data_IF_262792954790
#
_entry.id   IF_262792954790
#
_cell.length_a   1.000
_cell.length_b   1.000
_cell.length_c   1.000
_cell.angle_alpha   90.00
_cell.angle_beta   90.00
_cell.angle_gamma   90.00
#
_symmetry.space_group_name_H-M   'P 1'
#
loop_
_entity.id
_entity.type
_entity.pdbx_description
1 polymer ?
#
# COMPACT_ATOMS: atom_id res chain seq x y z
N UNK A 1 76.33 8.75 -4.08
CA UNK A 1 75.63 7.19 -4.34
C UNK A 1 74.15 7.53 -3.57
N UNK A 2 73.05 7.35 -4.64
CA UNK A 2 72.01 7.71 -3.74
C UNK A 2 71.23 6.49 -3.69
N UNK A 3 70.45 6.05 -3.09
CA UNK A 3 69.41 4.74 -3.15
C UNK A 3 68.19 5.82 -2.59
N UNK A 4 67.53 5.98 -3.29
CA UNK A 4 65.79 6.62 -3.68
C UNK A 4 64.72 5.37 -2.64
N UNK A 5 64.17 6.04 -1.11
CA UNK A 5 62.73 4.57 -1.02
C UNK A 5 61.79 5.55 -1.77
N UNK A 6 61.29 4.17 -2.29
CA UNK A 6 59.97 4.38 -2.74
C UNK A 6 58.71 4.28 -1.90
N UNK A 7 57.73 5.35 -1.76
CA UNK A 7 57.12 5.26 -0.63
C UNK A 7 55.66 4.66 -1.67
N UNK A 8 55.08 3.96 -1.00
CA UNK A 8 53.75 3.49 -1.94
C UNK A 8 52.75 3.96 -0.95
N UNK A 9 51.66 4.65 -1.89
CA UNK A 9 50.85 5.53 -1.53
C UNK A 9 49.77 4.90 -1.45
N UNK A 10 49.03 3.89 -0.08
CA UNK A 10 48.15 3.21 0.30
C UNK A 10 46.90 4.16 -0.29
N UNK A 11 45.67 4.10 -1.33
CA UNK A 11 44.74 4.66 -1.30
C UNK A 11 43.28 4.48 -0.97
N UNK A 12 43.29 4.89 0.44
CA UNK A 12 41.96 4.31 0.99
C UNK A 12 40.79 4.94 0.38
N UNK A 13 40.05 3.71 -0.27
CA UNK A 13 39.01 3.57 -1.12
C UNK A 13 37.74 3.37 0.55
N UNK A 14 37.64 4.65 1.12
CA UNK A 14 36.08 4.88 2.19
C UNK A 14 35.30 4.64 0.92
N UNK A 15 34.43 3.15 1.26
CA UNK A 15 33.33 3.45 0.98
C UNK A 15 32.20 3.86 1.94
N UNK A 16 32.27 4.99 1.65
CA UNK A 16 30.61 5.66 2.61
C UNK A 16 29.66 4.85 2.17
N UNK A 17 29.46 3.78 2.57
CA UNK A 17 28.22 2.59 2.68
C UNK A 17 26.78 3.87 3.18
N UNK A 18 26.70 5.12 2.48
CA UNK A 18 26.07 5.76 2.68
C UNK A 18 24.05 5.10 3.33
N UNK A 19 24.28 4.56 4.25
CA UNK A 19 22.63 3.60 4.77
C UNK A 19 21.84 5.13 5.13
N UNK A 20 20.80 4.46 3.99
CA UNK A 20 19.60 5.50 3.53
C UNK A 20 18.76 5.45 4.97
N UNK A 21 18.48 6.32 5.31
CA UNK A 21 17.74 6.41 6.79
C UNK A 21 16.29 5.43 5.89
N UNK A 22 15.93 4.33 6.42
CA UNK A 22 14.86 3.48 6.27
C UNK A 22 13.40 4.39 6.79
N UNK A 23 13.29 5.38 6.26
CA UNK A 23 11.71 6.14 6.52
C UNK A 23 10.83 5.00 7.30
N UNK A 24 10.33 5.63 8.38
CA UNK A 24 9.27 5.26 9.12
C UNK A 24 8.17 4.36 8.24
N UNK A 25 7.71 3.31 7.63
CA UNK A 25 6.38 2.68 7.23
C UNK A 25 5.48 3.93 7.73
N UNK A 26 4.57 4.71 7.21
CA UNK A 26 3.32 5.42 7.24
C UNK A 26 2.06 4.72 7.93
N UNK A 27 1.74 3.88 8.81
CA UNK A 27 0.64 3.33 9.01
C UNK A 27 -0.33 4.74 9.50
N UNK A 28 -1.49 4.33 8.70
CA UNK A 28 -2.88 5.35 8.47
C UNK A 28 -3.67 4.42 9.61
N UNK A 29 -3.75 5.28 10.73
CA UNK A 29 -4.98 4.66 11.62
C UNK A 29 -6.66 4.35 10.97
N UNK A 30 -6.75 3.13 11.46
CA UNK A 30 -8.08 3.09 10.84
C UNK A 30 -8.95 4.35 11.49
N UNK A 31 -9.97 4.72 11.10
CA UNK A 31 -10.65 5.69 11.06
C UNK A 31 -12.23 5.01 10.79
N UNK A 32 -13.55 4.85 11.41
CA UNK A 32 -14.41 4.07 10.59
C UNK A 32 -15.32 5.17 9.77
N UNK A 33 -15.16 6.43 10.51
CA UNK A 33 -16.07 7.64 9.62
C UNK A 33 -15.28 7.80 8.40
N UNK A 34 -14.49 8.06 8.01
CA UNK A 34 -13.71 7.95 7.16
C UNK A 34 -13.58 6.67 6.12
N UNK A 35 -13.37 5.46 6.91
CA UNK A 35 -13.71 4.58 5.71
C UNK A 35 -15.45 4.67 4.96
N UNK A 36 -16.00 4.53 5.54
CA UNK A 36 -17.55 4.94 5.45
C UNK A 36 -17.83 6.11 4.26
N UNK A 37 -17.23 7.27 4.29
CA UNK A 37 -16.95 7.89 3.62
C UNK A 37 -16.41 7.51 2.18
N UNK A 38 -15.19 6.98 2.11
CA UNK A 38 -14.57 6.69 1.24
C UNK A 38 -15.71 5.70 0.22
N UNK A 39 -16.25 4.60 0.88
CA UNK A 39 -17.14 4.07 0.52
C UNK A 39 -18.13 4.43 -0.27
N UNK A 40 -18.67 5.13 0.60
CA UNK A 40 -19.83 6.16 -0.26
C UNK A 40 -19.36 6.44 -1.91
N UNK A 41 -18.32 6.86 -1.39
CA UNK A 41 -17.39 7.80 -2.58
C UNK A 41 -16.91 6.99 -3.74
N UNK A 42 -16.55 5.79 -3.76
CA UNK A 42 -16.64 4.28 -4.71
C UNK A 42 -17.80 4.30 -5.35
N UNK A 43 -18.88 3.89 -4.22
CA UNK A 43 -20.51 3.69 -4.87
C UNK A 43 -21.11 4.53 -5.73
N UNK A 44 -20.89 5.84 -5.65
CA UNK A 44 -20.69 6.92 -6.53
C UNK A 44 -19.79 7.03 -8.04
N UNK A 45 -18.54 6.31 -7.95
CA UNK A 45 -18.07 6.37 -8.96
C UNK A 45 -18.29 6.18 -10.69
N UNK A 46 -18.76 6.55 -11.42
CA UNK A 46 -19.13 6.08 -12.73
C UNK A 46 -18.23 4.75 -13.21
N UNK A 47 -19.64 3.77 -13.54
CA UNK A 47 -18.89 2.62 -14.05
C UNK A 47 -18.12 2.85 -15.44
N UNK A 48 -17.88 3.22 -16.22
CA UNK A 48 -17.14 3.91 -16.92
C UNK A 48 -15.78 4.30 -16.82
N UNK A 49 -15.09 4.36 -15.17
CA UNK A 49 -14.01 5.09 -14.77
C UNK A 49 -13.52 3.88 -14.12
N UNK A 50 -13.32 2.95 -14.26
CA UNK A 50 -12.35 2.21 -13.75
C UNK A 50 -11.44 2.55 -12.96
N UNK A 51 -10.04 3.51 -12.96
CA UNK A 51 -9.17 4.01 -12.98
C UNK A 51 -9.40 4.61 -11.21
N UNK A 52 -10.16 6.11 -11.64
CA UNK A 52 -10.86 5.91 -9.97
C UNK A 52 -11.33 5.47 -8.98
N UNK A 53 -12.31 4.07 -9.64
CA UNK A 53 -12.71 3.12 -8.59
C UNK A 53 -11.66 2.12 -8.10
N UNK A 54 -10.53 2.06 -8.53
CA UNK A 54 -9.03 1.55 -8.82
C UNK A 54 -8.42 2.25 -7.48
N UNK A 55 -8.29 3.51 -7.54
CA UNK A 55 -7.78 4.40 -6.76
C UNK A 55 -8.63 4.74 -5.51
N UNK A 56 -9.61 4.73 -5.35
CA UNK A 56 -10.68 4.97 -4.00
C UNK A 56 -10.43 3.30 -3.06
N UNK A 57 -10.22 2.19 -3.92
CA UNK A 57 -10.29 1.10 -3.15
C UNK A 57 -8.73 1.06 -2.68
N UNK A 58 -8.12 1.45 -3.38
CA UNK A 58 -6.76 1.31 -2.77
C UNK A 58 -6.78 1.90 -1.58
N UNK A 59 -7.08 3.19 -1.66
CA UNK A 59 -7.01 4.13 -0.33
C UNK A 59 -8.14 3.27 0.52
N UNK A 60 -9.14 2.69 0.19
CA UNK A 60 -9.79 2.09 1.45
C UNK A 60 -9.25 0.95 1.91
N UNK A 61 -8.55 0.48 1.27
CA UNK A 61 -7.32 -0.94 1.35
C UNK A 61 -6.18 -0.56 2.40
N UNK A 62 -5.73 0.23 2.42
CA UNK A 62 -4.99 1.02 2.74
C UNK A 62 -5.41 1.75 4.58
N UNK A 63 -6.76 2.16 4.94
CA UNK A 63 -7.19 2.84 5.58
C UNK A 63 -7.57 1.63 6.34
N UNK A 64 -8.19 0.48 5.88
CA UNK A 64 -8.83 -0.68 6.75
C UNK A 64 -8.10 -1.71 6.58
N UNK A 65 -6.59 -2.18 6.53
CA UNK A 65 -6.07 -2.77 6.15
C UNK A 65 -5.87 -3.72 7.80
N UNK A 66 -5.87 -2.89 8.98
CA UNK A 66 -5.69 -3.09 10.14
C UNK A 66 -6.59 -3.97 11.10
N UNK A 67 -7.94 -4.16 10.34
CA UNK A 67 -9.02 -4.30 10.84
C UNK A 67 -9.80 -5.81 10.03
N UNK A 68 -10.12 -6.76 10.03
CA UNK A 68 -10.07 -7.86 9.62
C UNK A 68 -11.33 -7.41 8.67
N UNK A 69 -12.74 -6.89 9.44
CA UNK A 69 -13.86 -6.80 8.58
C UNK A 69 -13.55 -6.23 7.67
N UNK A 70 -13.33 -4.54 7.82
CA UNK A 70 -13.09 -3.40 6.34
C UNK A 70 -11.92 -4.01 5.56
N UNK A 71 -10.86 -4.51 5.85
CA UNK A 71 -9.86 -5.31 4.77
C UNK A 71 -10.38 -6.14 4.48
N UNK A 72 -11.04 -7.41 4.77
CA UNK A 72 -12.02 -8.53 3.57
C UNK A 72 -12.65 -8.24 2.81
N UNK A 73 -13.99 -6.59 3.47
CA UNK A 73 -14.79 -5.93 2.79
C UNK A 73 -14.14 -5.57 0.99
N UNK A 74 -13.11 -4.40 1.65
CA UNK A 74 -12.51 -3.90 0.19
C UNK A 74 -12.27 -4.96 -0.01
N UNK A 75 -11.24 -6.10 -0.15
CA UNK A 75 -10.76 -7.28 -1.53
C UNK A 75 -11.94 -7.56 -1.86
N UNK A 76 -13.43 -7.81 -1.43
CA UNK A 76 -14.32 -8.40 -2.06
C UNK A 76 -15.00 -7.27 -3.03
N UNK A 77 -14.69 -5.84 -2.81
CA UNK A 77 -15.08 -4.69 -3.51
C UNK A 77 -14.26 -4.97 -4.45
N UNK A 78 -12.78 -5.32 -4.49
CA UNK A 78 -11.79 -5.20 -5.49
C UNK A 78 -12.06 -6.36 -6.44
N UNK A 79 -12.54 -7.67 -5.85
CA UNK A 79 -13.14 -9.05 -6.86
C UNK A 79 -13.82 -8.50 -7.48
N UNK A 80 -14.84 -7.93 -7.12
CA UNK A 80 -16.28 -7.21 -7.67
C UNK A 80 -16.07 -5.97 -9.17
N UNK A 81 -14.84 -5.55 -8.54
CA UNK A 81 -14.47 -4.51 -9.85
C UNK A 81 -13.79 -5.80 -10.66
N UNK A 82 -12.44 -6.21 -10.63
CA UNK A 82 -11.72 -7.24 -11.34
C UNK A 82 -12.69 -7.99 -12.14
N UNK A 83 -13.96 -8.21 -11.75
CA UNK A 83 -14.81 -9.21 -12.29
C UNK A 83 -15.18 -8.38 -13.43
N UNK A 84 -15.68 -7.37 -13.26
CA UNK A 84 -16.83 -6.57 -14.07
C UNK A 84 -15.88 -5.96 -14.89
N UNK A 85 -14.41 -5.33 -14.88
CA UNK A 85 -13.72 -5.42 -16.21
C UNK A 85 -12.56 -6.81 -16.45
N UNK A 86 -12.87 -7.45 -16.23
CA UNK A 86 -13.09 -8.51 -16.86
C UNK A 86 -11.68 -9.08 -16.95
N UNK A 87 -10.41 -8.36 -15.56
CA UNK A 87 -9.59 -8.79 -15.32
C UNK A 87 -8.89 -9.91 -14.45
N UNK A 88 -9.22 -11.24 -15.39
CA UNK A 88 -9.04 -12.41 -14.78
C UNK A 88 -7.36 -12.55 -13.72
N UNK A 89 -6.16 -11.47 -13.94
CA UNK A 89 -4.90 -11.84 -13.16
C UNK A 89 -5.59 -11.15 -11.73
N UNK A 90 -6.31 -9.88 -11.66
CA UNK A 90 -6.77 -9.45 -10.66
C UNK A 90 -7.99 -10.21 -9.76
N UNK A 91 -8.70 -10.84 -10.63
CA UNK A 91 -9.39 -11.76 -10.13
C UNK A 91 -8.91 -12.98 -9.25
N UNK A 92 -7.83 -13.76 -9.45
CA UNK A 92 -7.27 -14.49 -9.12
C UNK A 92 -6.27 -13.98 -7.59
N UNK A 93 -5.78 -12.69 -8.26
CA UNK A 93 -5.08 -12.12 -6.99
C UNK A 93 -6.37 -11.88 -5.70
N UNK A 94 -7.21 -11.41 -5.78
CA UNK A 94 -8.33 -10.84 -5.08
C UNK A 94 -8.92 -12.03 -4.12
N UNK A 95 -9.10 -13.30 -4.88
CA UNK A 95 -9.28 -14.55 -4.43
C UNK A 95 -8.22 -15.06 -3.27
N UNK A 96 -6.62 -15.18 -3.71
CA UNK A 96 -6.00 -15.50 -2.83
C UNK A 96 -5.84 -14.70 -1.59
N UNK A 97 -5.95 -13.15 -1.76
CA UNK A 97 -6.09 -12.52 -0.91
C UNK A 97 -7.31 -12.60 0.52
N UNK A 98 -8.33 -12.99 0.00
CA UNK A 98 -9.28 -13.12 0.48
C UNK A 98 -9.38 -14.50 1.57
N UNK A 99 -8.65 -15.40 0.67
CA UNK A 99 -8.10 -16.08 1.88
C UNK A 99 -7.45 -16.04 3.09
N UNK A 100 -5.72 -14.84 2.29
CA UNK A 100 -5.03 -14.80 3.54
C UNK A 100 -5.39 -13.76 4.50
N UNK A 101 -6.31 -12.57 4.16
CA UNK A 101 -6.64 -11.89 5.10
C UNK A 101 -6.70 -12.74 6.64
N UNK A 102 -7.60 -13.63 6.74
CA UNK A 102 -7.82 -14.17 7.78
C UNK A 102 -6.49 -15.00 8.49
N UNK A 103 -5.93 -15.64 7.83
CA UNK A 103 -4.96 -15.75 8.26
C UNK A 103 -3.63 -14.64 8.91
N UNK A 104 -3.76 -14.06 8.05
CA UNK A 104 -2.79 -12.23 7.99
C UNK A 104 -2.94 -11.97 9.92
N UNK A 105 -4.03 -11.72 10.11
CA UNK A 105 -4.61 -11.21 11.24
C UNK A 105 -4.63 -11.96 12.16
N UNK A 106 -4.76 -13.28 12.18
CA UNK A 106 -4.70 -14.65 13.12
C UNK A 106 -3.35 -14.71 13.67
N UNK A 107 -2.00 -14.70 12.49
CA UNK A 107 -0.71 -14.45 12.71
C UNK A 107 -0.19 -13.26 12.72
N UNK A 108 -0.88 -12.30 12.99
CA UNK A 108 -0.02 -10.46 12.97
C UNK A 108 0.61 -10.06 12.21
N UNK A 109 0.68 -10.39 10.56
CA UNK A 109 1.70 -10.48 9.60
C UNK A 109 0.49 -9.70 8.42
N UNK A 110 0.18 -8.43 8.77
CA UNK A 110 -0.21 -7.94 7.88
C UNK A 110 0.80 -6.58 7.30
N UNK A 111 0.26 -6.79 5.79
CA UNK A 111 1.77 -6.17 4.88
C UNK A 111 0.95 -4.30 4.89
N UNK A 112 1.62 -3.67 5.77
CA UNK A 112 1.37 -2.76 6.40
C UNK A 112 1.60 -1.41 4.54
N UNK A 113 0.79 -0.57 4.58
CA UNK A 113 0.95 0.44 3.48
C UNK A 113 0.59 -0.40 1.73
N UNK A 114 0.24 -1.30 2.32
CA UNK A 114 -0.05 -2.05 0.48
C UNK A 114 -0.93 -1.53 -0.11
N UNK A 115 -1.23 -1.94 -1.42
CA UNK A 115 -2.28 -1.21 -1.84
C UNK A 115 -3.24 -2.15 -2.27
N UNK A 116 -3.03 -3.45 -1.95
CA UNK A 116 -3.87 -4.65 -1.81
C UNK A 116 -4.04 -4.84 -3.64
N UNK A 117 -3.21 -4.56 -4.49
CA UNK A 117 -4.29 -4.95 -5.94
C UNK A 117 -2.66 -6.04 -6.38
N UNK A 118 -3.21 -7.24 -7.53
CA UNK A 118 -2.45 -8.17 -7.35
C UNK A 118 -1.08 -8.50 -7.71
N UNK A 119 -0.58 -7.27 -8.53
CA UNK A 119 0.30 -7.17 -8.91
C UNK A 119 1.71 -6.81 -8.06
N UNK A 120 1.13 -6.51 -6.81
CA UNK A 120 1.77 -6.55 -5.79
C UNK A 120 1.95 -7.09 -4.41
N UNK A 121 2.92 -7.88 -4.30
CA UNK A 121 3.24 -9.38 -2.93
C UNK A 121 2.09 -8.69 -1.87
N UNK A 122 1.73 -9.77 -1.98
CA UNK A 122 0.38 -9.84 -0.34
C UNK A 122 1.16 -9.61 0.46
N UNK A 123 2.29 -9.81 1.04
CA UNK A 123 2.79 -10.06 2.35
C UNK A 123 4.32 -8.41 2.66
N UNK A 124 4.01 -8.29 1.14
CA UNK A 124 5.18 -7.18 0.96
C UNK A 124 4.66 -5.72 2.18
N UNK A 125 5.08 -5.22 3.27
CA UNK A 125 4.87 -4.14 3.41
C UNK A 125 5.17 -2.60 2.66
N UNK A 126 4.91 -1.67 2.91
CA UNK A 126 5.23 -0.70 1.53
C UNK A 126 5.01 0.94 2.25
N UNK A 127 5.48 1.63 1.84
CA UNK A 127 4.85 3.08 1.80
C UNK A 127 3.89 3.53 1.36
N UNK A 128 2.90 3.74 2.13
CA UNK A 128 1.80 4.33 1.22
C UNK A 128 2.05 5.58 0.45
N UNK A 129 1.93 5.60 -0.68
CA UNK A 129 1.58 6.32 -1.64
C UNK A 129 0.97 7.88 -1.54
N UNK A 130 1.87 9.19 -1.62
CA UNK A 130 1.31 9.99 -1.12
C UNK A 130 -0.31 10.46 -1.65
N UNK A 131 -1.08 10.32 -3.27
CA UNK A 131 -1.45 10.76 -3.64
C UNK A 131 -2.72 9.84 -2.86
N UNK A 132 -2.61 8.51 -2.28
CA UNK A 132 -3.31 8.12 -1.28
C UNK A 132 -3.76 8.32 0.28
N UNK A 133 -3.06 9.05 0.90
CA UNK A 133 -2.78 9.79 1.63
C UNK A 133 -3.58 10.89 1.80
N UNK A 134 -3.09 12.01 0.60
CA UNK A 134 -4.34 13.12 -0.02
C UNK A 134 -5.14 12.46 0.03
N UNK A 135 -5.92 11.05 -0.73
CA UNK A 135 -7.52 11.16 -0.48
C UNK A 135 -8.13 10.54 0.97
N UNK A 136 -7.31 9.88 1.22
CA UNK A 136 -7.53 9.95 2.72
C UNK A 136 -7.99 10.42 3.82
N UNK A 137 -7.37 11.38 3.36
CA UNK A 137 -7.14 12.87 4.67
C UNK A 137 -7.96 14.01 4.33
N UNK A 138 -8.62 14.04 2.61
CA UNK A 138 -9.58 14.61 2.16
C UNK A 138 -11.22 14.09 2.59
N UNK A 139 -10.86 12.85 2.75
CA UNK A 139 -12.45 12.04 2.90
C UNK A 139 -12.11 12.10 5.08
N UNK A 140 -10.91 12.44 5.87
CA UNK A 140 -10.62 12.78 7.50
C UNK A 140 -11.84 13.75 7.69
N UNK A 141 -11.69 14.74 6.83
CA UNK A 141 -12.47 16.35 7.21
C UNK A 141 -13.81 16.16 6.81
N UNK A 142 -14.79 16.58 7.86
CA UNK A 142 -16.32 16.69 7.96
C UNK A 142 -16.08 17.53 6.79
N UNK A 143 -17.26 17.56 5.88
CA UNK A 143 -17.58 18.74 4.54
C UNK A 143 -17.44 20.29 6.09
N UNK A 144 -16.86 20.75 5.20
CA UNK A 144 -17.24 22.33 5.83
C UNK A 144 -18.53 22.96 5.66
N UNK A 145 -19.70 22.70 6.58
CA UNK A 145 -20.34 23.84 6.53
C UNK A 145 -20.96 25.03 6.12
#
# INVERSE_FOLDING_TARGET
MAHGAMGTTATDTNMNTKTMPTEPTTTVAFDPGTFERLHRAYRRIDPGDPAQAWHLLEALHVLGQTRLVPHARTHGLMLALAWRTRNLAEVNGQLLRLLLVPLGHLLGRLPLGNTGRSHVGAFRPMQVAPELLATIRAHQRPPTL
#
